data_IF_958614508817
#
_entry.id   IF_958614508817
#
_cell.length_a   1.000
_cell.length_b   1.000
_cell.length_c   1.000
_cell.angle_alpha   90.00
_cell.angle_beta   90.00
_cell.angle_gamma   90.00
#
_symmetry.space_group_name_H-M   'P 1'
#
loop_
_entity.id
_entity.type
_entity.pdbx_description
1 polymer ?
#
# COMPACT_ATOMS: atom_id res chain seq x y z
N UNK A 1 45.67 -22.02 -2.85
CA UNK A 1 45.05 -21.55 -4.30
C UNK A 1 43.14 -21.86 -3.67
N UNK A 2 42.95 -22.96 -3.12
CA UNK A 2 41.94 -23.02 -3.25
C UNK A 2 41.05 -22.69 -2.02
N UNK A 3 40.88 -22.35 -0.94
CA UNK A 3 41.42 -21.43 0.59
C UNK A 3 41.41 -20.36 0.03
N UNK A 4 41.89 -19.71 -0.42
CA UNK A 4 41.95 -18.15 -1.42
C UNK A 4 40.67 -17.56 -2.11
N UNK A 5 40.68 -18.79 -3.12
CA UNK A 5 39.07 -18.13 -3.67
C UNK A 5 38.28 -18.81 -2.90
N UNK A 6 37.69 -19.48 -1.77
CA UNK A 6 36.42 -19.79 -1.00
C UNK A 6 36.52 -18.58 -0.36
N UNK A 7 37.80 -17.90 0.29
CA UNK A 7 37.61 -16.90 1.60
C UNK A 7 37.05 -15.64 0.41
N UNK A 8 36.98 -15.06 -1.04
CA UNK A 8 36.94 -14.26 -1.73
C UNK A 8 35.45 -14.62 -1.79
N UNK A 9 34.98 -15.84 -2.48
CA UNK A 9 33.52 -16.30 -2.72
C UNK A 9 32.68 -15.98 -1.11
N UNK A 10 33.34 -16.56 -0.35
CA UNK A 10 32.28 -15.84 1.22
C UNK A 10 32.16 -14.52 1.44
N UNK A 11 33.40 -13.84 0.93
CA UNK A 11 33.59 -12.17 1.17
C UNK A 11 32.57 -10.98 0.33
N UNK A 12 32.39 -11.79 -0.96
CA UNK A 12 31.89 -11.35 -1.98
C UNK A 12 29.80 -11.68 -1.38
N UNK A 13 29.75 -12.86 -1.22
CA UNK A 13 28.64 -13.74 -0.60
C UNK A 13 27.96 -12.52 0.79
N UNK A 14 28.91 -12.58 1.50
CA UNK A 14 28.92 -11.75 2.83
C UNK A 14 28.61 -9.85 2.68
N UNK A 15 29.00 -9.44 1.37
CA UNK A 15 28.86 -8.01 0.92
C UNK A 15 27.38 -7.97 0.03
N UNK A 16 26.79 -8.58 -0.58
CA UNK A 16 25.64 -8.67 -1.66
C UNK A 16 24.89 -9.16 -0.68
N UNK A 17 24.68 -9.76 1.08
CA UNK A 17 24.00 -9.78 1.67
C UNK A 17 23.44 -8.51 2.06
N UNK A 18 24.62 -8.19 3.04
CA UNK A 18 24.77 -6.93 3.33
C UNK A 18 23.94 -5.52 2.46
N UNK A 19 24.44 -5.54 1.38
CA UNK A 19 23.92 -4.26 0.45
C UNK A 19 22.43 -4.98 0.02
N UNK A 20 21.93 -5.95 0.24
CA UNK A 20 20.47 -6.04 0.14
C UNK A 20 19.82 -5.86 1.41
N UNK A 21 20.47 -6.45 2.49
CA UNK A 21 19.64 -6.10 3.57
C UNK A 21 19.45 -4.55 3.54
N UNK A 22 20.76 -3.77 3.89
CA UNK A 22 20.62 -2.33 3.57
C UNK A 22 19.68 -1.49 2.62
N UNK A 23 19.47 -2.04 1.50
CA UNK A 23 18.12 -1.52 0.68
C UNK A 23 17.40 -1.77 0.47
N UNK A 24 16.88 -3.31 1.51
CA UNK A 24 15.41 -3.93 1.46
C UNK A 24 14.20 -2.94 1.64
N UNK A 25 14.41 -2.05 2.75
CA UNK A 25 13.26 -0.74 3.05
C UNK A 25 12.88 -0.02 1.63
N UNK A 26 14.18 0.46 0.99
CA UNK A 26 13.09 1.40 0.40
C UNK A 26 13.46 0.75 -1.06
N UNK A 27 13.86 -0.89 -1.57
CA UNK A 27 13.77 -1.47 -2.45
C UNK A 27 12.10 -1.79 -2.44
N UNK A 28 11.07 -2.06 -1.45
CA UNK A 28 9.92 -2.16 -0.73
C UNK A 28 9.04 -0.48 -0.82
N UNK A 29 9.95 0.52 -0.77
CA UNK A 29 8.68 2.15 -0.69
C UNK A 29 8.88 2.53 -2.36
N UNK A 30 10.07 1.79 -2.84
CA UNK A 30 10.67 2.47 -4.41
C UNK A 30 9.06 2.72 -5.42
N UNK A 31 8.14 2.03 -5.52
CA UNK A 31 6.86 1.99 -6.38
C UNK A 31 5.85 3.65 -5.64
N UNK A 32 6.37 3.74 -4.96
CA UNK A 32 5.51 4.84 -4.83
C UNK A 32 5.76 6.41 -5.60
N UNK A 33 4.36 7.07 -5.58
CA UNK A 33 4.81 8.02 -6.49
C UNK A 33 4.21 9.57 -5.62
N UNK A 34 4.02 10.50 -6.65
CA UNK A 34 3.88 11.87 -6.49
C UNK A 34 2.51 11.56 -6.94
N UNK A 35 1.31 12.31 -5.81
CA UNK A 35 0.06 12.31 -5.88
C UNK A 35 -0.35 13.26 -7.09
N UNK A 36 -1.26 13.04 -7.92
CA UNK A 36 -1.96 13.79 -9.10
C UNK A 36 -3.35 14.08 -9.16
N UNK A 37 -3.46 15.06 -9.26
CA UNK A 37 -5.42 14.97 -9.62
C UNK A 37 -5.68 13.59 -10.18
N UNK A 38 -6.58 12.75 -9.15
CA UNK A 38 -7.63 11.88 -9.84
C UNK A 38 -9.03 12.00 -9.60
N UNK A 39 -9.70 11.04 -9.71
CA UNK A 39 -11.22 10.83 -10.02
C UNK A 39 -11.82 10.25 -8.49
N UNK A 40 -10.40 9.56 -7.73
CA UNK A 40 -10.76 9.18 -6.33
C UNK A 40 -9.52 8.36 -5.57
N UNK A 41 -9.42 8.94 -4.49
CA UNK A 41 -8.30 8.43 -2.71
C UNK A 41 -8.75 7.20 -2.85
N UNK A 42 -8.19 5.98 -2.60
CA UNK A 42 -8.48 4.48 -2.16
C UNK A 42 -7.42 4.51 -1.28
N UNK A 43 -7.95 4.72 0.37
CA UNK A 43 -7.30 4.42 1.64
C UNK A 43 -7.49 2.81 1.89
N UNK A 44 -6.66 1.92 1.79
CA UNK A 44 -6.18 0.87 1.87
C UNK A 44 -6.50 0.25 3.29
N UNK A 45 -7.42 -0.62 3.08
CA UNK A 45 -7.88 -1.27 4.55
C UNK A 45 -6.02 -2.10 5.22
N UNK A 46 -6.67 -2.25 6.41
CA UNK A 46 -5.63 -2.44 7.86
C UNK A 46 -4.82 -1.40 8.22
N UNK A 47 -5.39 0.12 8.20
CA UNK A 47 -4.55 1.28 8.73
C UNK A 47 -4.78 1.37 10.30
N UNK A 48 -3.30 2.10 10.45
CA UNK A 48 -3.31 2.21 11.96
C UNK A 48 -3.44 4.04 12.06
N UNK A 49 -3.92 4.48 11.59
CA UNK A 49 -4.39 5.61 11.09
C UNK A 49 -3.37 6.52 10.06
N UNK A 50 -2.54 6.15 9.80
CA UNK A 50 -1.56 7.12 8.65
C UNK A 50 -2.73 7.09 7.31
N UNK A 51 -2.88 6.36 6.94
CA UNK A 51 -3.44 6.17 5.12
C UNK A 51 -4.82 6.84 5.02
N UNK A 52 -6.20 7.02 6.55
CA UNK A 52 -6.67 7.76 6.40
C UNK A 52 -6.56 9.02 6.73
N UNK A 53 -5.17 9.21 7.55
CA UNK A 53 -4.62 10.75 7.95
C UNK A 53 -4.35 11.07 6.48
N UNK A 54 -3.45 10.79 5.97
CA UNK A 54 -3.20 10.73 4.51
C UNK A 54 -4.34 10.80 3.59
N UNK A 55 -5.26 10.35 2.95
CA UNK A 55 -6.14 10.28 2.36
C UNK A 55 -6.74 11.46 2.51
N UNK A 56 -7.35 11.65 4.18
CA UNK A 56 -7.93 13.81 4.62
C UNK A 56 -7.08 14.60 3.66
N UNK A 57 -5.74 14.85 4.09
CA UNK A 57 -4.86 15.48 3.58
C UNK A 57 -4.87 15.78 2.00
N UNK A 58 -5.05 14.59 1.14
CA UNK A 58 -5.08 14.34 -0.46
C UNK A 58 -6.39 15.19 -1.16
N UNK A 59 -7.66 14.70 0.09
CA UNK A 59 -9.15 15.37 -0.19
C UNK A 59 -9.11 16.80 0.05
N UNK A 60 -8.24 17.26 1.24
CA UNK A 60 -8.68 18.68 1.53
C UNK A 60 -7.34 19.41 0.59
N UNK A 61 -6.66 19.24 0.22
CA UNK A 61 -5.85 19.75 -1.24
C UNK A 61 -6.63 19.61 -2.40
N UNK A 62 -7.43 19.01 -2.45
CA UNK A 62 -8.78 19.06 -3.89
C UNK A 62 -7.98 17.75 -5.23
N UNK A 63 -7.05 16.66 -4.58
CA UNK A 63 -6.44 16.06 -5.52
C UNK A 63 -7.76 15.29 -6.02
N UNK A 64 -8.91 14.63 -5.37
CA UNK A 64 -9.82 13.98 -5.80
C UNK A 64 -11.19 14.11 -5.01
N UNK A 65 -12.32 14.29 -5.76
CA UNK A 65 -13.97 14.62 -5.38
C UNK A 65 -14.26 13.05 -4.27
N UNK A 66 -13.66 11.78 -4.56
CA UNK A 66 -14.06 10.91 -3.73
C UNK A 66 -12.93 9.96 -2.85
N UNK A 67 -13.60 9.72 -1.59
CA UNK A 67 -12.04 8.66 -1.06
C UNK A 67 -13.20 7.59 -1.09
N UNK A 68 -12.88 6.25 -1.31
CA UNK A 68 -12.97 5.00 -1.19
C UNK A 68 -12.23 3.96 0.05
N UNK A 69 -13.13 3.75 0.72
CA UNK A 69 -12.41 3.07 2.20
C UNK A 69 -12.54 1.34 1.80
N UNK A 70 -11.31 0.78 1.82
CA UNK A 70 -11.16 -0.80 1.50
C UNK A 70 -11.55 -1.33 2.26
N UNK A 71 -12.05 -2.68 2.54
CA UNK A 71 -12.07 -3.65 3.78
C UNK A 71 -10.88 -3.78 4.07
N UNK A 72 -11.03 -4.82 4.83
CA UNK A 72 -10.25 -5.49 5.22
C UNK A 72 -10.67 -7.10 6.53
N UNK A 73 -10.87 -7.93 5.38
CA UNK A 73 -10.54 -8.65 5.96
C UNK A 73 -11.67 -10.05 6.14
N UNK A 74 -10.51 -11.01 6.87
CA UNK A 74 -10.91 -11.96 7.33
C UNK A 74 -11.36 -12.19 8.82
N UNK A 75 -12.04 -10.73 9.17
CA UNK A 75 -12.75 -10.65 10.59
C UNK A 75 -13.98 -10.76 10.60
N UNK A 76 -15.08 -11.04 11.28
CA UNK A 76 -16.04 -11.59 11.37
C UNK A 76 -16.68 -9.67 11.28
N UNK A 77 -18.28 -10.24 10.80
CA UNK A 77 -19.08 -9.06 10.12
C UNK A 77 -18.88 -7.93 10.93
N UNK A 78 -19.26 -7.99 12.06
CA UNK A 78 -19.49 -6.34 12.92
C UNK A 78 -17.80 -5.90 13.11
N UNK A 79 -16.89 -6.45 13.32
CA UNK A 79 -15.58 -5.74 13.61
C UNK A 79 -15.19 -4.99 12.06
N UNK A 80 -15.61 -5.97 10.86
CA UNK A 80 -15.09 -4.97 9.64
C UNK A 80 -15.84 -3.89 9.42
N UNK A 81 -17.54 -3.84 9.91
CA UNK A 81 -18.25 -3.02 10.08
C UNK A 81 -17.91 -1.59 10.95
N UNK A 82 -17.43 -2.29 11.95
CA UNK A 82 -16.79 -0.77 13.38
C UNK A 82 -15.59 -0.19 12.28
N UNK A 83 -15.00 -0.82 11.81
CA UNK A 83 -13.27 -0.93 10.95
C UNK A 83 -13.78 0.72 10.04
N UNK A 84 -14.74 0.28 9.51
CA UNK A 84 -15.07 1.07 8.27
C UNK A 84 -15.53 2.35 8.92
N UNK A 85 -17.20 1.79 10.04
CA UNK A 85 -17.59 3.41 10.21
C UNK A 85 -16.56 4.10 11.06
N UNK A 86 -15.56 3.53 12.27
CA UNK A 86 -14.26 4.46 12.90
C UNK A 86 -13.78 5.27 11.62
N UNK A 87 -13.49 4.84 10.47
CA UNK A 87 -12.64 5.58 9.06
C UNK A 87 -13.49 7.07 8.52
N UNK A 88 -14.41 5.98 8.52
CA UNK A 88 -15.86 6.94 7.76
C UNK A 88 -16.20 8.23 8.71
N UNK A 89 -16.52 7.82 10.05
CA UNK A 89 -16.87 9.01 11.16
C UNK A 89 -15.64 9.83 11.10
N UNK A 90 -14.24 9.32 11.67
CA UNK A 90 -13.15 10.48 11.21
C UNK A 90 -13.31 11.07 10.49
N UNK A 91 -12.90 11.18 9.23
CA UNK A 91 -13.40 11.87 7.53
C UNK A 91 -14.74 13.02 7.62
N UNK A 92 -15.81 11.99 8.46
CA UNK A 92 -17.03 12.95 8.61
C UNK A 92 -16.53 14.35 9.37
N UNK A 93 -16.23 13.98 10.57
CA UNK A 93 -15.94 14.88 12.05
C UNK A 93 -14.92 16.22 11.33
N UNK A 94 -14.32 15.47 10.26
CA UNK A 94 -12.87 16.38 9.41
C UNK A 94 -13.32 17.02 8.43
N UNK A 95 -14.65 17.08 7.94
CA UNK A 95 -15.66 18.25 7.18
C UNK A 95 -15.40 17.37 5.61
N UNK A 96 -15.35 16.07 5.44
CA UNK A 96 -16.02 15.30 4.34
C UNK A 96 -17.08 14.99 4.33
N UNK A 97 -18.01 15.39 3.27
CA UNK A 97 -19.24 14.92 3.14
C UNK A 97 -19.25 13.47 2.98
N UNK A 98 -20.41 12.88 3.49
CA UNK A 98 -20.64 11.46 3.86
C UNK A 98 -20.96 10.94 2.29
N UNK A 99 -21.27 11.58 1.26
CA UNK A 99 -21.49 11.35 -0.07
C UNK A 99 -20.91 11.37 -0.55
N UNK A 100 -19.26 11.98 -0.43
CA UNK A 100 -18.01 11.51 -0.97
C UNK A 100 -17.27 10.72 -0.79
N UNK A 101 -17.87 9.85 0.36
CA UNK A 101 -17.43 8.86 0.86
C UNK A 101 -17.47 7.19 0.50
N UNK A 102 -16.94 6.53 -0.10
CA UNK A 102 -17.26 5.22 -0.50
C UNK A 102 -16.56 4.15 0.27
N UNK A 103 -17.55 2.92 -0.26
CA UNK A 103 -17.17 1.49 0.73
C UNK A 103 -16.61 0.27 -0.15
N UNK A 104 -15.44 -0.44 -0.07
CA UNK A 104 -15.69 -1.58 -0.60
C UNK A 104 -15.36 -2.67 1.13
N UNK A 105 -16.43 -3.14 1.23
CA UNK A 105 -16.73 -4.40 2.00
C UNK A 105 -16.14 -5.56 1.78
N UNK A 106 -15.63 -5.93 0.69
CA UNK A 106 -15.65 -6.90 0.06
C UNK A 106 -13.75 -7.87 -0.02
N UNK A 107 -13.05 -6.77 -0.06
CA UNK A 107 -11.79 -6.94 -0.28
C UNK A 107 -11.29 -7.82 0.72
N UNK A 108 -10.33 -8.90 0.64
CA UNK A 108 -9.74 -9.55 2.31
C UNK A 108 -8.17 -9.35 1.45
N UNK A 109 -7.79 -8.79 0.44
CA UNK A 109 -6.45 -8.63 0.19
C UNK A 109 -6.33 -8.03 -0.62
N UNK A 110 -4.91 -7.53 -1.22
CA UNK A 110 -4.42 -6.36 -2.20
C UNK A 110 -5.15 -6.55 -3.26
N UNK A 111 -5.56 -7.61 -3.45
CA UNK A 111 -5.39 -8.25 -4.90
C UNK A 111 -7.31 -7.73 -4.94
N UNK A 112 -8.05 -8.23 -4.39
CA UNK A 112 -9.24 -7.51 -4.04
C UNK A 112 -9.40 -6.16 -4.31
N UNK A 113 -8.79 -5.58 -3.44
CA UNK A 113 -9.12 -4.08 -3.19
C UNK A 113 -8.78 -3.49 -4.51
N UNK A 114 -7.49 -4.59 -5.40
CA UNK A 114 -6.85 -3.55 -6.76
C UNK A 114 -8.53 -4.06 -7.59
N UNK A 115 -9.12 -5.41 -7.83
CA UNK A 115 -10.01 -5.50 -9.04
C UNK A 115 -11.30 -4.85 -8.11
N UNK A 116 -11.46 -4.38 -7.30
CA UNK A 116 -12.85 -3.98 -6.90
C UNK A 116 -12.59 -2.46 -6.78
N UNK A 117 -11.54 -2.04 -6.87
CA UNK A 117 -11.48 -0.57 -7.31
C UNK A 117 -11.62 -0.44 -9.00
N UNK A 118 -10.92 -1.57 -9.39
CA UNK A 118 -11.51 -1.27 -10.58
C UNK A 118 -12.56 -1.85 -11.34
N UNK A 119 -13.47 -2.13 -10.73
CA UNK A 119 -14.80 -2.48 -11.20
C UNK A 119 -15.47 -1.73 -10.77
N UNK A 120 -15.16 -0.06 -9.88
CA UNK A 120 -16.00 0.02 -9.89
C UNK A 120 -15.27 1.71 -10.22
N UNK A 121 -14.39 1.75 -10.56
CA UNK A 121 -13.78 2.96 -11.52
C UNK A 121 -14.24 2.72 -13.08
N UNK A 122 -14.93 1.22 -13.52
CA UNK A 122 -15.39 1.15 -14.75
C UNK A 122 -16.64 1.83 -14.35
N UNK A 123 -17.73 1.20 -13.47
CA UNK A 123 -19.04 1.99 -13.22
C UNK A 123 -18.92 2.94 -13.41
N UNK A 124 -18.25 3.84 -12.55
CA UNK A 124 -18.09 4.99 -12.73
C UNK A 124 -17.45 5.83 -13.39
N UNK A 125 -17.00 5.61 -14.60
CA UNK A 125 -16.20 6.06 -15.85
C UNK A 125 -14.98 6.91 -15.37
N UNK A 126 -14.39 6.26 -13.86
CA UNK A 126 -13.35 6.94 -13.41
C UNK A 126 -11.64 6.66 -14.11
N UNK A 127 -10.81 7.57 -14.87
CA UNK A 127 -10.24 7.40 -15.07
C UNK A 127 -8.44 7.04 -14.62
N UNK A 128 -8.43 6.97 -12.99
CA UNK A 128 -7.50 7.57 -12.66
C UNK A 128 -7.73 7.19 -11.00
N UNK A 129 -6.88 6.84 -10.37
CA UNK A 129 -7.11 6.60 -8.64
C UNK A 129 -5.79 7.02 -8.00
N UNK A 130 -5.53 7.57 -6.60
CA UNK A 130 -4.68 7.40 -6.39
C UNK A 130 -4.53 6.58 -5.04
N UNK A 131 -3.52 5.89 -4.62
CA UNK A 131 -4.12 4.65 -3.83
C UNK A 131 -3.40 4.92 -2.36
N UNK A 132 -3.55 5.17 -1.35
CA UNK A 132 -2.96 5.43 -0.11
C UNK A 132 -3.06 3.96 0.77
N UNK A 133 -1.35 3.86 1.00
CA UNK A 133 -0.76 2.96 2.03
C UNK A 133 0.49 3.13 2.41
N UNK A 134 0.76 2.19 3.46
CA UNK A 134 2.24 2.50 4.25
C UNK A 134 3.09 2.38 3.49
N UNK A 135 4.33 3.24 3.19
CA UNK A 135 5.73 2.33 2.43
C UNK A 135 6.15 1.02 2.04
N UNK A 136 6.83 0.33 3.52
CA UNK A 136 6.68 -1.22 3.09
C UNK A 136 5.43 -1.88 1.94
N UNK A 137 4.07 -1.68 2.08
CA UNK A 137 3.78 -2.06 0.92
C UNK A 137 3.19 -1.96 -0.57
N UNK A 138 4.43 -0.94 -0.97
CA UNK A 138 4.27 0.02 -2.34
C UNK A 138 4.68 -1.29 -3.36
N UNK A 139 5.72 -2.25 -3.25
CA UNK A 139 6.50 -3.20 -3.70
C UNK A 139 5.12 -4.18 -4.13
N UNK A 140 4.77 -4.43 -3.51
CA UNK A 140 3.50 -5.57 -3.51
C UNK A 140 2.35 -5.18 -3.82
N UNK A 141 2.01 -3.72 -3.62
CA UNK A 141 0.48 -3.49 -4.46
C UNK A 141 1.07 -2.86 -6.10
N UNK A 142 2.43 -2.62 -6.02
CA UNK A 142 2.84 -2.17 -7.42
C UNK A 142 2.25 -3.82 -7.95
N UNK A 143 2.52 -4.76 -8.33
CA UNK A 143 2.40 -6.09 -8.82
C UNK A 143 0.87 -6.11 -8.36
N UNK A 144 0.30 -6.21 -7.68
CA UNK A 144 -1.17 -6.41 -7.66
C UNK A 144 -2.15 -5.66 -8.47
N UNK A 145 -1.49 -4.02 -8.11
CA UNK A 145 -2.49 -3.17 -9.24
C UNK A 145 -2.19 -3.08 -10.28
N UNK A 146 -0.81 -3.28 -10.77
CA UNK A 146 -0.30 -3.23 -12.00
C UNK A 146 -1.02 -4.13 -13.12
N UNK A 147 -0.99 -5.43 -12.04
CA UNK A 147 -2.28 -6.51 -12.96
C UNK A 147 -2.92 -6.49 -13.51
N UNK A 148 -3.93 -5.89 -12.67
CA UNK A 148 -5.11 -5.17 -12.83
C UNK A 148 -5.60 -4.48 -13.40
N UNK A 149 -4.57 -3.85 -13.36
CA UNK A 149 -4.83 -2.03 -14.55
C UNK A 149 -4.40 -2.16 -16.02
N UNK A 150 -3.66 -3.37 -15.87
CA UNK A 150 -3.01 -3.46 -16.99
C UNK A 150 -3.80 -3.49 -18.59
N UNK A 151 -3.76 -2.66 -19.17
CA UNK A 151 -4.76 -2.90 -20.55
C UNK A 151 -6.10 -2.50 -20.84
N UNK A 152 -6.12 -1.63 -19.77
CA UNK A 152 -7.52 -1.23 -19.01
C UNK A 152 -7.83 0.16 -19.44
N UNK A 153 -6.91 1.30 -20.17
CA UNK A 153 -6.79 2.36 -19.91
C UNK A 153 -6.90 3.09 -18.95
N UNK A 154 -6.95 2.45 -17.66
CA UNK A 154 -6.98 3.40 -16.22
C UNK A 154 -5.61 3.65 -15.03
N UNK A 155 -5.63 4.54 -15.25
CA UNK A 155 -4.14 4.55 -14.45
C UNK A 155 -4.02 4.53 -12.84
N UNK A 156 -3.38 3.81 -11.69
CA UNK A 156 -2.96 4.21 -10.70
C UNK A 156 -1.80 5.12 -10.14
N UNK A 157 -1.54 5.65 -9.13
CA UNK A 157 -0.76 6.22 -8.29
C UNK A 157 -1.00 6.08 -7.13
N UNK A 158 0.42 4.61 -6.54
CA UNK A 158 0.69 4.64 -5.18
C UNK A 158 1.03 5.59 -4.47
N UNK A 159 0.27 6.18 -3.73
CA UNK A 159 1.01 7.15 -2.50
C UNK A 159 1.57 6.73 -0.85
N UNK A 160 2.57 6.94 -0.50
CA UNK A 160 3.11 6.51 0.46
C UNK A 160 2.55 7.25 1.75
N UNK A 161 2.01 6.62 2.95
CA UNK A 161 1.55 7.12 4.00
C UNK A 161 3.57 7.77 4.57
N UNK A 162 3.55 8.62 5.77
CA UNK A 162 4.67 9.22 6.19
C UNK A 162 4.50 8.76 7.64
N UNK A 163 4.45 7.57 8.47
CA UNK A 163 4.43 7.14 9.89
C UNK A 163 5.70 7.63 10.55
N UNK A 164 5.82 7.81 11.13
CA UNK A 164 6.47 8.17 12.04
C UNK A 164 7.67 7.32 12.43
N UNK A 165 6.93 5.70 12.36
CA UNK A 165 7.94 5.11 12.48
C UNK A 165 8.61 4.48 11.45
N UNK A 166 8.40 5.12 10.19
CA UNK A 166 9.01 4.03 9.06
C UNK A 166 10.44 5.29 8.52
N UNK A 167 11.58 4.64 8.80
CA UNK A 167 12.88 4.92 8.17
C UNK A 167 13.27 3.56 6.80
N UNK A 168 13.47 4.21 6.09
CA UNK A 168 13.52 3.24 4.47
C UNK A 168 14.91 2.68 4.46
N UNK A 169 16.05 3.31 5.28
CA UNK A 169 17.46 3.17 5.25
C UNK A 169 18.03 3.02 7.00
N UNK A 170 16.92 2.91 7.60
CA UNK A 170 17.01 2.30 9.18
C UNK A 170 16.36 1.27 9.41
N UNK A 171 15.16 0.58 8.59
CA UNK A 171 13.68 0.37 9.03
C UNK A 171 14.13 -1.44 9.85
N UNK A 172 15.63 -1.52 9.78
CA UNK A 172 15.19 -2.41 11.49
C UNK A 172 15.68 -2.01 12.90
N UNK A 173 15.67 -0.31 13.09
CA UNK A 173 15.90 0.26 13.93
C UNK A 173 14.46 -0.13 15.11
N UNK A 174 13.06 0.36 14.28
CA UNK A 174 12.10 -0.08 14.38
C UNK A 174 11.40 -1.22 14.42
N UNK A 175 10.79 -2.13 15.72
CA UNK A 175 10.41 -3.36 15.52
C UNK A 175 9.20 -3.42 14.67
N UNK A 176 8.13 -2.42 14.64
CA UNK A 176 7.34 -2.57 13.46
C UNK A 176 8.11 -2.42 12.55
N UNK A 177 8.70 -1.37 11.78
CA UNK A 177 9.38 -1.35 10.81
C UNK A 177 9.90 -2.96 10.61
N UNK A 178 10.37 -3.12 11.41
CA UNK A 178 11.28 -4.91 10.73
C UNK A 178 10.33 -5.54 10.40
N UNK A 179 9.29 -6.32 11.64
CA UNK A 179 8.30 -6.77 10.95
C UNK A 179 7.64 -6.77 9.91
N UNK A 180 7.20 -5.62 9.75
CA UNK A 180 6.72 -5.26 8.45
C UNK A 180 7.31 -5.31 7.41
N UNK A 181 8.43 -5.53 7.32
CA UNK A 181 9.79 -5.49 5.88
C UNK A 181 9.76 -6.81 6.03
N UNK A 182 9.87 -7.52 7.49
CA UNK A 182 9.99 -8.83 6.94
C UNK A 182 8.68 -9.58 6.32
N UNK A 183 7.66 -9.31 6.84
CA UNK A 183 6.12 -9.64 6.44
C UNK A 183 6.09 -9.49 5.10
N UNK A 184 5.88 -8.75 4.64
CA UNK A 184 5.79 -7.62 3.22
C UNK A 184 6.92 -8.94 2.13
N UNK A 185 8.16 -9.03 2.55
CA UNK A 185 8.87 -9.62 1.63
C UNK A 185 8.32 -11.50 1.52
N UNK A 186 7.96 -11.87 2.71
CA UNK A 186 7.43 -12.98 2.62
C UNK A 186 6.02 -13.18 1.55
N UNK A 187 5.32 -12.05 1.85
CA UNK A 187 4.19 -11.95 1.04
C UNK A 187 3.96 -11.83 -0.42
N UNK A 188 5.54 -10.87 -0.43
CA UNK A 188 5.92 -10.72 -1.87
C UNK A 188 6.28 -11.67 -2.35
N UNK A 189 7.14 -13.04 -2.17
CA UNK A 189 7.37 -13.94 -2.55
C UNK A 189 6.10 -15.40 -2.78
N UNK A 190 5.29 -15.16 -1.88
CA UNK A 190 4.08 -15.59 -2.47
C UNK A 190 3.64 -14.95 -3.61
N UNK A 191 3.24 -13.73 -3.52
CA UNK A 191 2.70 -13.28 -4.81
C UNK A 191 3.24 -13.49 -5.91
N UNK A 192 5.15 -13.59 -6.19
CA UNK A 192 5.64 -13.88 -7.27
C UNK A 192 4.97 -15.29 -8.05
N UNK A 193 4.90 -16.08 -6.97
CA UNK A 193 5.11 -17.35 -7.11
C UNK A 193 3.79 -17.65 -7.53
N UNK A 194 2.80 -16.99 -7.17
CA UNK A 194 1.27 -17.49 -7.53
C UNK A 194 0.76 -16.97 -8.41
N UNK A 195 1.24 -15.68 -8.69
CA UNK A 195 0.40 -14.57 -9.70
C UNK A 195 1.19 -14.22 -10.53
#
# INVERSE_FOLDING_TARGET
>A
MKSVRTLLVLALIAIMALTAFWHAGRYLSAPAGIAQPADCIVALGRDSGDRIVTALDLYRRGYAPWILLTGVEDSPSDTRRAYLTWRAEYLVKAGVPSAAILYDEHSTNSRDEARNTLARANARGWKSVLVVSDPPHMRRLALAWGKAFAGTGKNYVLVATAPAWWQERAWWRSEQAAQFVLTEYVKLCYYLARY
#
